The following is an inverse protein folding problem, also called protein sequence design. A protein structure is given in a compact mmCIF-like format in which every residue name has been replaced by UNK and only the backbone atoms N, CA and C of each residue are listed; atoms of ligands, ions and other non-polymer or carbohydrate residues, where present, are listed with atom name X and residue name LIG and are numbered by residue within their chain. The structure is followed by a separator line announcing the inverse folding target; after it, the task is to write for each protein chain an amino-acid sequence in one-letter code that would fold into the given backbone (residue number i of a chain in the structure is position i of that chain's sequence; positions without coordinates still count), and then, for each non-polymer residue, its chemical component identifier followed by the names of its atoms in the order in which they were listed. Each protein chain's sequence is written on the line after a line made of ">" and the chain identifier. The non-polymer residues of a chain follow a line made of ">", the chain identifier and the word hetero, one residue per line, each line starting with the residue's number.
data_IF_394863827395
#
_entry.id   IF_394863827395
#
_cell.length_a   1.000
_cell.length_b   1.000
_cell.length_c   1.000
_cell.angle_alpha   90.00
_cell.angle_beta   90.00
_cell.angle_gamma   90.00
#
_symmetry.space_group_name_H-M   'P 1'
#
loop_
_entity.id
_entity.type
_entity.pdbx_description
1 polymer ?
#
# COMPACT_ATOMS: atom_id res chain seq x y z
N UNK A 1 9.41 -6.61 -1.10
CA UNK A 1 9.43 -5.28 -0.73
C UNK A 1 8.55 -5.40 0.51
N UNK A 2 8.53 -5.01 1.78
CA UNK A 2 7.84 -5.06 3.24
C UNK A 2 7.41 -4.06 3.95
N UNK A 3 6.50 -3.75 4.31
CA UNK A 3 5.71 -2.33 4.82
C UNK A 3 5.65 -3.31 6.45
N UNK A 4 6.29 -2.62 7.48
CA UNK A 4 5.97 -2.75 9.14
C UNK A 4 5.07 -1.68 8.87
N UNK A 5 4.26 -1.63 9.58
CA UNK A 5 3.46 -0.10 9.74
C UNK A 5 2.19 -0.08 11.39
N UNK A 6 1.56 0.12 12.22
CA UNK A 6 1.13 0.15 13.20
C UNK A 6 1.78 -0.92 14.37
N UNK A 7 1.13 -1.10 15.24
CA UNK A 7 1.65 -1.75 16.06
C UNK A 7 2.91 -3.02 16.07
N UNK A 8 3.43 -2.95 14.77
CA UNK A 8 4.23 -4.25 14.30
C UNK A 8 3.42 -5.02 13.22
N UNK A 9 2.52 -4.49 12.32
CA UNK A 9 1.50 -5.67 11.54
C UNK A 9 2.94 -5.63 9.80
N UNK A 10 2.48 -6.43 9.60
CA UNK A 10 3.13 -6.39 8.26
C UNK A 10 2.08 -6.44 7.14
N UNK A 11 2.40 -5.66 6.41
CA UNK A 11 1.46 -5.77 4.80
C UNK A 11 1.88 -7.02 4.14
N UNK A 12 0.67 -7.56 3.66
CA UNK A 12 0.73 -8.81 2.55
C UNK A 12 0.75 -8.45 1.40
N UNK A 13 0.23 -7.17 1.24
CA UNK A 13 0.77 -6.32 -0.36
C UNK A 13 1.77 -5.84 -0.42
N UNK A 14 2.20 -5.54 -1.56
CA UNK A 14 3.44 -4.48 -1.80
C UNK A 14 3.02 -3.12 -1.06
N UNK A 15 2.29 -3.06 -0.59
CA UNK A 15 1.78 -1.28 -0.16
C UNK A 15 1.87 -0.01 -1.09
N UNK A 16 0.34 -0.20 -1.02
CA UNK A 16 0.44 0.96 -2.68
C UNK A 16 0.78 1.98 -2.38
N UNK A 17 0.65 3.00 -1.16
CA UNK A 17 1.05 3.96 -0.74
C UNK A 17 3.22 4.07 -0.49
N UNK A 18 3.49 3.33 0.41
CA UNK A 18 4.62 3.07 0.12
C UNK A 18 5.04 2.42 -1.28
N UNK A 19 4.61 2.21 -2.11
CA UNK A 19 5.06 1.99 -3.94
C UNK A 19 4.98 3.33 -4.50
N UNK A 20 4.40 3.84 -4.08
CA UNK A 20 3.90 5.58 -4.41
C UNK A 20 5.67 6.07 -4.17
N UNK A 21 5.92 6.57 -2.72
CA UNK A 21 6.80 6.59 -2.48
C UNK A 21 8.29 6.20 -2.68
N UNK A 22 8.09 5.57 -2.69
CA UNK A 22 9.14 4.46 -3.79
C UNK A 22 9.64 5.22 -5.19
N UNK A 23 8.54 4.76 -6.05
CA UNK A 23 8.60 5.61 -6.85
C UNK A 23 9.26 7.26 -7.51
N UNK A 24 8.16 7.80 -6.22
CA UNK A 24 8.79 9.31 -6.10
C UNK A 24 10.63 9.63 -6.03
N UNK A 25 11.02 8.11 -4.74
CA UNK A 25 12.70 8.03 -4.62
C UNK A 25 13.03 7.95 -6.26
N UNK A 26 13.08 6.73 -6.73
CA UNK A 26 13.50 6.11 -7.56
C UNK A 26 13.12 7.50 -9.25
N UNK A 27 12.36 7.77 -9.20
CA UNK A 27 12.02 9.12 -9.93
C UNK A 27 13.42 10.41 -9.67
N UNK A 28 13.72 10.56 -8.43
CA UNK A 28 14.64 12.07 -7.79
C UNK A 28 15.89 11.64 -8.13
N UNK A 29 15.94 9.99 -8.13
CA UNK A 29 17.29 9.20 -8.79
C UNK A 29 17.41 9.40 -10.35
N UNK A 30 16.55 9.45 -11.25
CA UNK A 30 16.49 9.11 -12.45
C UNK A 30 16.63 7.43 -12.85
N UNK A 31 15.91 6.85 -11.86
CA UNK A 31 15.85 5.57 -12.19
C UNK A 31 14.25 4.90 -13.06
N UNK A 32 13.50 5.96 -13.18
CA UNK A 32 12.80 6.09 -13.93
C UNK A 32 11.80 7.28 -13.92
N UNK A 33 11.19 7.10 -15.20
CA UNK A 33 10.34 8.33 -15.93
C UNK A 33 8.66 7.98 -15.79
N UNK A 34 8.22 9.14 -16.33
CA UNK A 34 6.71 8.86 -16.75
C UNK A 34 6.81 8.17 -17.82
N UNK A 35 5.53 7.10 -17.92
CA UNK A 35 5.61 6.42 -18.88
C UNK A 35 6.08 4.77 -18.68
N UNK A 36 7.02 4.71 -17.83
CA UNK A 36 7.63 3.65 -17.56
C UNK A 36 6.44 2.80 -16.60
N UNK A 37 6.23 1.69 -16.82
CA UNK A 37 5.71 0.70 -15.54
C UNK A 37 7.08 -0.10 -14.86
N UNK A 38 6.99 -0.16 -13.76
CA UNK A 38 7.54 -1.30 -12.81
C UNK A 38 6.47 -2.18 -12.29
N UNK A 39 7.38 -3.37 -11.44
CA UNK A 39 6.56 -4.39 -10.72
C UNK A 39 6.83 -4.30 -9.54
N UNK A 40 6.25 -4.20 -8.88
CA UNK A 40 7.22 -4.01 -7.10
C UNK A 40 6.05 -5.88 -6.86
N UNK A 41 6.66 -6.59 -5.89
CA UNK A 41 6.51 -7.67 -5.17
C UNK A 41 6.30 -7.81 -3.38
N UNK A 42 5.38 -8.51 -3.30
CA UNK A 42 5.13 -8.39 -1.59
C UNK A 42 5.96 -9.69 -1.00
N UNK A 43 5.87 -10.22 0.26
CA UNK A 43 6.51 -10.48 1.17
C UNK A 43 5.78 -12.19 0.17
N UNK A 44 4.49 -12.25 0.11
CA UNK A 44 3.94 -13.65 -0.16
C UNK A 44 3.66 -13.65 -1.56
N UNK A 45 4.70 -13.53 -2.48
CA UNK A 45 4.23 -13.43 -3.72
C UNK A 45 3.35 -12.63 -4.53
N UNK A 46 2.55 -11.75 -4.23
CA UNK A 46 1.79 -11.50 -4.89
C UNK A 46 2.35 -9.51 -5.62
N UNK A 47 1.52 -8.75 -6.51
CA UNK A 47 2.62 -8.08 -7.17
C UNK A 47 1.53 -6.69 -7.47
N UNK A 48 2.34 -5.53 -7.76
CA UNK A 48 1.69 -4.23 -8.00
C UNK A 48 2.44 -4.31 -9.44
N UNK A 49 1.49 -4.25 -10.17
CA UNK A 49 2.08 -2.53 -11.60
C UNK A 49 2.46 -1.37 -11.43
N UNK A 50 2.99 -0.77 -11.26
CA UNK A 50 3.00 0.87 -10.40
C UNK A 50 4.01 1.36 -11.65
N UNK A 51 3.38 2.94 -11.80
CA UNK A 51 4.14 3.59 -12.52
C UNK A 51 4.33 5.20 -12.19
N UNK A 52 4.43 5.88 -12.91
CA UNK A 52 4.55 7.92 -12.69
C UNK A 52 3.64 8.21 -13.74
N UNK A 53 2.44 8.85 -13.49
CA UNK A 53 1.55 9.06 -14.34
C UNK A 53 1.41 10.55 -14.94
N UNK A 54 2.12 11.60 -13.93
CA UNK A 54 2.38 12.73 -14.21
C UNK A 54 3.70 13.75 -13.35
N UNK A 55 4.72 14.21 -13.75
CA UNK A 55 5.13 15.13 -12.66
C UNK A 55 4.55 16.93 -12.50
N UNK A 56 4.73 16.94 -11.03
CA UNK A 56 3.70 17.73 -10.62
C UNK A 56 4.54 18.73 -9.05
N UNK A 57 4.13 19.56 -8.76
CA UNK A 57 4.45 20.10 -7.71
C UNK A 57 3.76 19.79 -6.49
N UNK A 58 4.00 19.45 -5.21
CA UNK A 58 3.48 19.62 -3.56
C UNK A 58 3.78 21.30 -2.84
N UNK A 59 3.38 22.56 -2.59
CA UNK A 59 4.09 23.38 -2.69
C UNK A 59 5.48 23.62 -3.30
N UNK A 60 6.65 24.03 -2.54
CA UNK A 60 8.21 23.72 -3.13
C UNK A 60 8.98 22.59 -3.45
N UNK A 61 8.14 21.16 -3.42
CA UNK A 61 8.51 20.07 -3.90
C UNK A 61 8.21 19.78 -5.20
N UNK A 62 9.33 19.35 -5.93
CA UNK A 62 8.58 18.64 -6.77
C UNK A 62 8.28 17.04 -6.66
N UNK A 63 6.94 16.46 -7.14
CA UNK A 63 6.29 15.58 -7.16
C UNK A 63 6.25 14.53 -8.12
N UNK A 64 5.33 13.38 -8.17
CA UNK A 64 4.68 12.76 -9.04
C UNK A 64 3.49 12.30 -8.80
N UNK A 65 2.74 11.89 -9.84
CA UNK A 65 1.30 11.59 -9.57
C UNK A 65 1.42 9.86 -10.38
N UNK A 66 1.47 9.13 -8.56
CA UNK A 66 1.95 7.80 -8.89
C UNK A 66 0.53 6.95 -9.63
N UNK A 67 0.98 5.78 -10.21
CA UNK A 67 -0.28 4.91 -10.56
C UNK A 67 0.12 3.56 -9.90
N UNK A 68 -0.75 3.04 -9.61
CA UNK A 68 -0.80 1.60 -8.92
C UNK A 68 -1.92 1.55 -9.11
N UNK A 69 -1.56 -0.27 -9.81
CA UNK A 69 -2.27 -1.11 -10.60
C UNK A 69 -2.60 -2.30 -9.82
N UNK A 70 -3.45 -2.90 -8.89
CA UNK A 70 -3.27 -4.41 -8.47
C UNK A 70 -5.10 -5.18 -8.49
N UNK A 71 -5.19 -6.15 -8.00
CA UNK A 71 -6.40 -6.74 -7.71
C UNK A 71 -6.82 -7.21 -6.90
N UNK A 72 -8.12 -7.13 -6.15
CA UNK A 72 -8.81 -7.32 -4.86
C UNK A 72 -10.16 -8.59 -5.65
N UNK A 73 -10.06 -9.46 -4.36
CA UNK A 73 -11.07 -10.35 -4.74
C UNK A 73 -12.68 -10.71 -3.24
N UNK A 74 -13.31 -10.78 -3.42
CA UNK A 74 -14.13 -11.30 -3.05
C UNK A 74 -14.17 -12.19 -2.32
N UNK A 75 -14.01 -12.02 -0.44
CA UNK A 75 -13.77 -13.27 0.64
C UNK A 75 -14.77 -13.48 0.96
N UNK A 76 -15.90 -12.54 1.10
CA UNK A 76 -16.73 -13.08 2.02
C UNK A 76 -18.01 -11.93 2.17
N UNK A 77 -19.27 -12.28 2.48
CA UNK A 77 -19.91 -11.15 3.03
C UNK A 77 -20.37 -11.38 4.75
N UNK A 78 -20.06 -10.59 5.72
CA UNK A 78 -19.89 -10.82 7.05
C UNK A 78 -21.05 -9.66 7.83
N UNK A 79 -21.37 -10.42 8.50
CA UNK A 79 -22.35 -9.42 9.88
C UNK A 79 -21.96 -9.66 10.73
N UNK A 80 -21.37 -8.89 11.69
CA UNK A 80 -20.83 -8.78 12.90
C UNK A 80 -22.00 -8.49 14.17
N UNK A 81 -22.26 -9.30 14.70
CA UNK A 81 -22.52 -8.64 16.02
C UNK A 81 -22.20 -8.59 17.83
N UNK A 82 -22.45 -7.66 18.16
CA UNK A 82 -21.54 -7.35 19.27
C UNK A 82 -22.81 -7.22 20.84
N UNK A 83 -22.26 -8.02 21.80
CA UNK A 83 -23.42 -8.30 22.28
C UNK A 83 -22.95 -7.52 23.77
N UNK A 84 -24.14 -6.46 23.88
CA UNK A 84 -22.95 -5.13 25.20
C UNK A 84 -22.78 -6.02 26.71
N UNK A 85 -23.56 -7.15 27.23
CA UNK A 85 -22.70 -8.15 28.06
C UNK A 85 -21.50 -9.11 27.86
N UNK A 86 -21.00 -8.90 26.63
CA UNK A 86 -19.77 -9.69 26.31
C UNK A 86 -19.01 -8.81 27.14
N UNK A 87 -17.67 -9.52 27.95
CA UNK A 87 -16.73 -8.64 28.41
C UNK A 87 -15.71 -8.36 27.64
N UNK A 88 -15.59 -9.48 26.39
CA UNK A 88 -14.61 -8.81 24.82
C UNK A 88 -15.02 -8.09 24.08
N UNK A 89 -16.26 -7.85 23.84
CA UNK A 89 -16.94 -6.72 23.24
C UNK A 89 -16.31 -5.95 22.54
N UNK A 90 -14.85 -5.21 22.94
CA UNK A 90 -14.01 -4.23 22.63
C UNK A 90 -12.51 -5.21 21.65
N UNK A 91 -13.42 -6.69 21.82
CA UNK A 91 -11.95 -7.56 21.72
C UNK A 91 -10.45 -7.33 22.30
N UNK A 92 -9.54 -7.88 21.96
CA UNK A 92 -8.07 -7.94 22.48
C UNK A 92 -6.86 -8.25 21.37
N UNK A 93 -5.71 -7.38 21.81
CA UNK A 93 -4.31 -7.90 21.44
C UNK A 93 -3.46 -8.65 21.93
N UNK A 94 -3.29 -9.95 21.57
CA UNK A 94 -1.75 -10.72 21.87
C UNK A 94 -0.88 -10.76 20.63
N UNK A 95 0.55 -10.87 20.84
CA UNK A 95 1.57 -10.76 19.88
C UNK A 95 2.57 -10.86 20.16
#
# INVERSE_FOLDING_TARGET
>A
HCCIFAEGEVDRSPTGTGVSARLAILHKRNKIQPGKDIVINSLINTSFTCGIAELTKVGNYNAIIPKVTGSAYITGTHEFLIDPDDPLNQGFILR
#
